data_IF_875141995215
#
_entry.id   IF_875141995215
#
_cell.length_a   1.000
_cell.length_b   1.000
_cell.length_c   1.000
_cell.angle_alpha   90.00
_cell.angle_beta   90.00
_cell.angle_gamma   90.00
#
_symmetry.space_group_name_H-M   'P 1'
#
loop_
_entity.id
_entity.type
_entity.pdbx_description
1 polymer ?
#
# COMPACT_ATOMS: atom_id res chain seq x y z
N UNK A 1 -8.27 -14.26 -6.97
CA UNK A 1 -9.75 -14.59 -7.55
C UNK A 1 -10.14 -13.05 -6.63
N UNK A 2 -10.06 -11.97 -7.87
CA UNK A 2 -10.74 -10.96 -7.60
C UNK A 2 -12.39 -11.14 -7.45
N UNK A 3 -12.90 -10.71 -6.24
CA UNK A 3 -14.37 -10.77 -5.81
C UNK A 3 -14.67 -9.59 -5.57
N UNK A 4 -16.10 -9.33 -6.50
CA UNK A 4 -16.53 -8.43 -6.88
C UNK A 4 -17.87 -8.11 -5.78
N UNK A 5 -17.53 -7.29 -4.79
CA UNK A 5 -18.67 -7.02 -3.73
C UNK A 5 -18.67 -5.82 -3.71
N UNK A 6 -19.63 -4.91 -4.66
CA UNK A 6 -19.93 -3.68 -4.39
C UNK A 6 -20.97 -3.46 -3.43
N UNK A 7 -20.69 -3.25 -2.43
CA UNK A 7 -20.94 -3.85 -0.98
C UNK A 7 -21.83 -2.59 -0.69
N UNK A 8 -23.22 -2.08 0.02
CA UNK A 8 -23.41 -0.54 0.32
C UNK A 8 -22.69 0.76 0.80
N UNK A 9 -23.14 1.80 0.32
CA UNK A 9 -22.93 2.92 0.16
C UNK A 9 -22.49 3.08 2.08
N UNK A 10 -21.44 2.90 2.73
CA UNK A 10 -21.07 3.96 3.94
C UNK A 10 -21.74 5.15 4.21
N UNK A 11 -22.62 5.26 5.53
CA UNK A 11 -23.64 6.64 5.85
C UNK A 11 -22.77 7.32 6.11
N UNK A 12 -21.59 8.10 5.61
CA UNK A 12 -21.10 9.29 5.68
C UNK A 12 -21.63 10.13 4.39
N UNK A 13 -22.29 10.76 4.11
CA UNK A 13 -22.97 11.64 3.31
C UNK A 13 -21.84 12.70 2.60
N UNK A 14 -20.77 12.58 3.36
CA UNK A 14 -19.89 14.13 3.09
C UNK A 14 -18.48 13.33 2.48
N UNK A 15 -18.37 11.72 2.88
CA UNK A 15 -17.20 11.11 2.51
C UNK A 15 -16.93 10.87 1.22
N UNK A 16 -15.46 11.02 0.38
CA UNK A 16 -15.03 10.97 -0.92
C UNK A 16 -15.94 9.58 -0.84
N UNK A 17 -16.19 8.55 -2.75
CA UNK A 17 -16.46 7.51 -2.42
C UNK A 17 -15.59 6.36 -1.77
N UNK A 18 -14.22 7.09 -2.54
CA UNK A 18 -12.71 6.27 -2.20
C UNK A 18 -12.25 5.94 -0.59
N UNK A 19 -13.38 7.00 0.19
CA UNK A 19 -12.92 6.53 1.67
C UNK A 19 -13.85 5.89 2.00
N UNK A 20 -15.09 6.25 1.58
CA UNK A 20 -16.56 5.69 2.24
C UNK A 20 -16.11 4.37 1.94
N UNK A 21 -15.66 3.57 0.78
CA UNK A 21 -15.78 2.59 0.47
C UNK A 21 -14.43 1.99 1.24
N UNK A 22 -13.72 2.09 1.48
CA UNK A 22 -12.73 1.60 2.23
C UNK A 22 -13.54 1.78 4.04
N UNK A 23 -13.71 2.83 4.14
CA UNK A 23 -14.31 2.63 5.66
C UNK A 23 -15.53 1.42 6.00
N UNK A 24 -16.26 1.18 4.95
CA UNK A 24 -17.36 0.03 4.87
C UNK A 24 -16.57 -1.26 4.99
N UNK A 25 -15.78 -1.34 4.20
CA UNK A 25 -15.15 -3.00 4.22
C UNK A 25 -14.18 -2.83 5.31
N UNK A 26 -13.48 -1.99 5.87
CA UNK A 26 -12.85 -2.08 7.25
C UNK A 26 -13.92 -2.54 8.53
N UNK A 27 -15.49 -1.84 8.13
CA UNK A 27 -16.43 -2.19 8.94
C UNK A 27 -16.60 -3.77 9.04
N UNK A 28 -17.51 -4.25 8.09
CA UNK A 28 -17.56 -5.45 7.55
C UNK A 28 -15.90 -6.86 8.13
N UNK A 29 -14.93 -6.00 8.31
CA UNK A 29 -14.17 -7.02 8.49
C UNK A 29 -14.05 -6.88 10.24
N UNK A 30 -14.86 -6.19 10.50
CA UNK A 30 -14.57 -5.64 12.10
C UNK A 30 -13.52 -5.24 12.42
N UNK A 31 -12.84 -4.39 11.11
CA UNK A 31 -11.78 -3.60 11.43
C UNK A 31 -11.93 -2.24 12.20
N UNK A 32 -12.93 -1.55 11.54
CA UNK A 32 -13.17 -0.04 12.68
C UNK A 32 -13.79 -0.46 13.60
N UNK A 33 -13.18 -0.21 14.49
CA UNK A 33 -13.14 -0.33 16.23
C UNK A 33 -12.43 0.30 16.82
N UNK A 34 -13.16 0.70 18.37
CA UNK A 34 -12.20 1.63 19.58
C UNK A 34 -11.03 0.56 19.43
N UNK A 35 -10.36 0.85 20.71
CA UNK A 35 -9.46 0.14 21.46
C UNK A 35 -8.45 -0.48 20.60
N UNK A 36 -7.76 0.33 19.55
CA UNK A 36 -6.68 0.30 18.06
C UNK A 36 -6.05 1.14 17.80
N UNK A 37 -4.94 0.93 17.17
CA UNK A 37 -4.38 1.99 16.42
C UNK A 37 -4.00 1.46 15.35
N UNK A 38 -4.94 2.78 14.19
CA UNK A 38 -4.39 2.81 12.94
C UNK A 38 -3.63 3.41 12.55
N UNK A 39 -2.69 2.82 11.26
CA UNK A 39 -1.54 3.01 10.49
C UNK A 39 -1.82 3.30 9.13
N UNK A 40 -2.19 4.62 9.12
CA UNK A 40 -1.94 5.48 7.60
C UNK A 40 -0.84 5.11 6.79
N UNK A 41 -0.58 4.38 6.00
CA UNK A 41 1.33 4.62 5.37
C UNK A 41 0.49 5.56 4.28
N UNK A 42 1.52 6.11 3.44
CA UNK A 42 1.49 7.21 2.17
C UNK A 42 0.30 8.21 3.02
N UNK A 43 -0.21 8.59 3.85
CA UNK A 43 -0.97 9.59 4.17
C UNK A 43 -1.69 10.56 3.40
N UNK A 44 -0.65 11.66 2.95
CA UNK A 44 -0.75 12.55 2.13
C UNK A 44 -1.44 13.65 2.88
N UNK A 45 -2.76 14.05 2.41
CA UNK A 45 -3.54 15.00 3.37
C UNK A 45 -4.04 14.19 4.90
N UNK A 46 -4.02 12.99 4.64
CA UNK A 46 -4.46 12.44 6.68
C UNK A 46 -5.77 12.08 6.27
N UNK A 47 -6.88 12.38 5.01
CA UNK A 47 -8.48 11.98 4.86
C UNK A 47 -8.66 10.64 5.42
N UNK A 48 -7.96 9.68 5.21
CA UNK A 48 -8.55 8.90 5.63
C UNK A 48 -8.65 8.47 7.01
N UNK A 49 -7.39 8.74 7.94
CA UNK A 49 -7.60 8.89 9.26
C UNK A 49 -8.27 9.93 9.56
N UNK A 50 -8.60 10.98 8.92
CA UNK A 50 -9.35 12.25 9.39
C UNK A 50 -11.08 11.36 9.43
N UNK A 51 -11.34 10.62 8.51
CA UNK A 51 -12.79 9.94 8.64
C UNK A 51 -12.63 8.87 9.60
N UNK A 52 -11.38 8.14 9.61
CA UNK A 52 -11.90 7.05 10.72
C UNK A 52 -12.03 7.56 12.44
N UNK A 53 -11.31 8.93 12.49
CA UNK A 53 -11.40 9.38 13.40
C UNK A 53 -13.05 9.92 14.08
N UNK A 54 -13.39 10.60 12.46
CA UNK A 54 -15.15 11.18 12.80
C UNK A 54 -15.86 9.90 13.16
N UNK A 55 -15.90 9.10 12.52
CA UNK A 55 -16.59 7.72 12.69
C UNK A 55 -16.70 7.17 14.58
N UNK A 56 -15.37 7.05 14.95
CA UNK A 56 -14.82 6.58 16.21
C UNK A 56 -14.86 7.46 17.43
N UNK A 57 -15.81 9.29 17.58
CA UNK A 57 -15.43 10.06 17.76
C UNK A 57 -15.30 10.16 19.52
N UNK A 58 -15.33 9.18 20.25
CA UNK A 58 -15.67 9.20 21.85
C UNK A 58 -14.56 8.95 22.09
N UNK A 59 -14.27 9.22 23.45
CA UNK A 59 -13.06 9.56 24.12
C UNK A 59 -12.36 8.40 24.52
N UNK A 60 -11.98 7.30 24.10
CA UNK A 60 -11.22 6.41 24.72
C UNK A 60 -10.51 5.44 23.99
N UNK A 61 -9.37 4.72 23.98
CA UNK A 61 -8.52 4.07 23.34
C UNK A 61 -8.69 4.15 21.67
N UNK A 62 -7.80 5.45 21.03
CA UNK A 62 -8.04 5.62 19.45
C UNK A 62 -6.86 6.07 19.27
N UNK A 63 -5.92 5.67 18.54
CA UNK A 63 -4.47 5.90 18.18
C UNK A 63 -4.50 6.34 16.56
N UNK A 64 -4.06 6.97 16.02
CA UNK A 64 -4.10 7.53 14.79
C UNK A 64 -2.35 8.02 14.69
N UNK A 65 -1.82 7.08 13.49
CA UNK A 65 -0.76 7.23 13.45
C UNK A 65 -0.49 7.27 11.52
N UNK A 66 0.32 8.32 11.46
CA UNK A 66 0.12 8.88 9.90
C UNK A 66 1.44 8.95 9.80
N UNK A 67 1.35 8.19 8.30
CA UNK A 67 3.24 7.99 7.62
C UNK A 67 3.52 8.45 6.60
N UNK A 68 4.01 9.48 6.49
CA UNK A 68 4.41 10.33 4.42
C UNK A 68 5.93 10.30 4.67
N UNK A 69 5.95 10.44 3.61
CA UNK A 69 7.62 11.15 3.14
C UNK A 69 7.75 12.60 3.16
N UNK A 70 6.88 13.04 2.28
CA UNK A 70 6.44 14.88 1.80
C UNK A 70 6.23 15.61 3.23
N UNK A 71 7.13 16.26 3.09
CA UNK A 71 6.98 17.64 3.94
C UNK A 71 5.48 18.20 3.92
N UNK A 72 4.42 18.40 3.17
CA UNK A 72 2.93 18.76 2.84
C UNK A 72 2.39 18.56 4.05
N UNK A 73 2.54 19.56 4.91
CA UNK A 73 2.10 19.90 6.15
C UNK A 73 0.94 20.54 5.77
N UNK A 74 -0.49 19.26 6.28
CA UNK A 74 -1.84 20.09 6.28
C UNK A 74 -2.14 20.59 7.70
N UNK A 75 -3.65 22.05 7.32
CA UNK A 75 -4.16 22.56 8.46
C UNK A 75 -5.40 21.52 9.32
N UNK A 76 -5.11 20.38 8.93
CA UNK A 76 -6.14 19.28 9.38
C UNK A 76 -5.79 18.58 10.75
N UNK A 77 -4.37 18.50 11.44
CA UNK A 77 -3.41 18.07 12.05
C UNK A 77 -4.17 19.15 13.39
N UNK A 78 -4.42 20.33 12.90
CA UNK A 78 -4.76 21.30 14.27
C UNK A 78 -6.32 20.89 15.01
N UNK A 79 -7.14 20.26 13.99
CA UNK A 79 -8.56 19.33 14.12
C UNK A 79 -8.92 18.50 15.12
N UNK A 80 -7.37 17.63 15.07
CA UNK A 80 -7.34 16.57 15.53
C UNK A 80 -6.75 16.70 17.17
N UNK A 81 -6.28 17.92 17.90
CA UNK A 81 -6.12 18.05 18.85
C UNK A 81 -6.93 18.34 20.06
N UNK A 82 -8.71 18.55 19.54
CA UNK A 82 -9.16 18.74 20.82
C UNK A 82 -10.31 17.50 21.36
N UNK A 83 -10.02 16.35 20.75
CA UNK A 83 -11.10 15.23 20.67
C UNK A 83 -10.56 14.38 21.38
N UNK A 84 -9.34 13.82 22.12
CA UNK A 84 -8.55 13.18 23.05
C UNK A 84 -8.48 11.34 22.28
N UNK A 85 -8.30 11.87 21.17
CA UNK A 85 -7.58 10.76 20.13
C UNK A 85 -6.10 11.31 20.07
N UNK A 86 -5.16 9.95 20.16
CA UNK A 86 -3.53 10.33 19.99
C UNK A 86 -3.94 10.27 19.04
N UNK A 87 -3.25 11.09 18.25
CA UNK A 87 -2.53 11.61 16.49
C UNK A 87 -0.90 11.80 16.73
N UNK A 88 -0.53 10.97 15.71
CA UNK A 88 0.80 11.59 15.32
C UNK A 88 1.22 10.62 13.88
N UNK A 89 1.90 12.09 13.08
CA UNK A 89 2.12 11.95 12.03
C UNK A 89 3.66 12.00 11.89
N UNK A 90 4.61 10.90 11.36
CA UNK A 90 5.95 10.73 11.16
C UNK A 90 5.96 10.86 9.32
N UNK A 91 7.12 11.96 9.17
CA UNK A 91 7.29 12.12 8.34
C UNK A 91 8.69 11.23 8.40
N UNK A 92 8.37 10.07 7.39
CA UNK A 92 9.86 9.42 7.19
C UNK A 92 9.13 8.63 6.06
N UNK A 93 10.34 7.98 5.06
CA UNK A 93 10.23 7.11 4.07
C UNK A 93 9.85 5.42 4.84
N UNK A 94 9.12 4.54 4.27
CA UNK A 94 8.64 3.63 5.14
C UNK A 94 9.53 2.73 4.95
N UNK A 95 10.89 2.76 4.08
CA UNK A 95 11.55 2.00 4.05
C UNK A 95 12.76 1.81 5.61
N UNK A 96 12.47 3.19 6.13
CA UNK A 96 13.16 3.03 7.09
C UNK A 96 12.43 3.10 8.91
N UNK A 97 11.03 2.82 8.29
CA UNK A 97 10.06 2.69 9.68
C UNK A 97 10.08 1.32 10.09
N UNK A 98 10.43 1.49 11.56
CA UNK A 98 10.42 0.40 12.42
C UNK A 98 9.19 0.77 13.57
N UNK A 99 8.19 0.03 13.13
CA UNK A 99 6.56 0.78 14.64
C UNK A 99 7.03 0.20 15.68
N UNK A 100 8.18 -0.67 16.15
CA UNK A 100 8.57 -0.34 17.55
C UNK A 100 9.55 0.33 18.26
N UNK A 101 9.94 1.02 17.58
CA UNK A 101 10.46 2.72 18.06
C UNK A 101 9.82 3.75 18.12
N UNK A 102 8.63 3.22 17.96
CA UNK A 102 7.37 4.57 17.69
C UNK A 102 6.81 4.44 19.00
N UNK A 103 7.13 5.68 19.30
CA UNK A 103 6.35 6.49 21.13
C UNK A 103 5.01 5.69 21.21
N UNK A 104 4.20 6.26 20.47
CA UNK A 104 3.03 6.17 20.72
C UNK A 104 2.51 4.67 20.71
N UNK A 105 2.90 3.80 19.57
CA UNK A 105 2.77 2.48 19.67
C UNK A 105 3.40 1.70 21.18
N UNK A 106 4.17 2.48 21.87
CA UNK A 106 4.52 1.50 22.75
C UNK A 106 4.47 1.73 24.05
N UNK A 107 3.53 2.89 24.13
CA UNK A 107 2.67 3.48 25.52
C UNK A 107 1.04 2.49 25.60
N UNK A 108 0.44 2.32 24.68
CA UNK A 108 -1.01 1.58 25.04
C UNK A 108 -0.74 0.08 24.25
N UNK A 109 0.09 -0.10 23.04
CA UNK A 109 0.22 -1.20 22.36
C UNK A 109 -0.93 -1.51 22.20
N UNK A 110 -1.84 -0.80 22.04
CA UNK A 110 -3.03 -1.44 21.06
C UNK A 110 -2.63 -2.21 20.12
N UNK A 111 -3.67 -3.18 19.75
CA UNK A 111 -3.88 -3.98 18.43
C UNK A 111 -3.74 -2.97 17.45
N UNK A 112 -3.00 -3.02 16.19
CA UNK A 112 -2.64 -2.51 15.13
C UNK A 112 -3.77 -2.62 13.79
N UNK A 113 -4.10 -1.80 12.65
CA UNK A 113 -4.70 -2.26 11.98
C UNK A 113 -4.03 -0.91 10.55
N UNK A 114 -3.45 -1.71 9.68
CA UNK A 114 -2.72 -0.73 8.48
C UNK A 114 -3.58 -0.66 7.69
N UNK A 115 -3.86 0.85 7.09
CA UNK A 115 -4.98 1.23 6.18
C UNK A 115 -3.64 2.49 5.29
N UNK A 116 -4.38 2.48 3.73
CA UNK A 116 -4.04 3.31 2.98
C UNK A 116 -4.80 3.71 1.31
N UNK A 117 -4.74 4.44 0.87
CA UNK A 117 -5.59 5.02 0.16
C UNK A 117 -5.26 5.09 -1.16
N UNK A 118 -3.87 4.92 -1.45
CA UNK A 118 -2.43 5.48 -2.64
C UNK A 118 -1.30 5.04 -2.60
N UNK A 119 -1.00 3.51 -1.78
CA UNK A 119 0.40 3.38 -1.78
C UNK A 119 1.01 3.02 -3.20
N UNK A 120 1.62 3.70 -3.88
CA UNK A 120 2.27 3.33 -4.78
C UNK A 120 3.31 2.61 -4.82
N UNK A 121 3.47 1.72 -5.96
CA UNK A 121 4.82 1.27 -6.15
C UNK A 121 5.10 0.06 -4.98
N UNK A 122 6.66 0.13 -4.81
CA UNK A 122 7.37 -0.18 -3.94
C UNK A 122 6.75 -0.18 -2.02
N UNK A 123 5.84 1.27 -2.14
CA UNK A 123 5.53 1.23 -0.93
C UNK A 123 4.36 0.38 -0.18
N UNK A 124 3.83 0.02 -1.09
CA UNK A 124 2.99 -1.16 -0.54
C UNK A 124 3.33 -2.15 -0.07
N UNK A 125 4.61 -3.11 -0.92
CA UNK A 125 5.69 -3.97 -0.21
C UNK A 125 6.03 -3.36 0.67
N UNK A 126 6.57 -2.24 1.20
CA UNK A 126 7.17 -1.95 2.28
C UNK A 126 6.20 -1.89 2.89
N UNK A 127 5.14 -1.33 2.88
CA UNK A 127 3.97 -1.04 4.25
C UNK A 127 3.82 -2.56 4.75
N UNK A 128 3.49 -3.75 3.73
CA UNK A 128 3.37 -4.82 4.09
C UNK A 128 4.63 -5.87 5.19
N UNK A 129 5.48 -5.58 4.64
CA UNK A 129 7.11 -6.15 5.82
C UNK A 129 6.70 -5.18 7.02
N UNK A 130 6.34 -3.53 6.85
CA UNK A 130 6.45 -2.86 8.20
C UNK A 130 6.05 -3.74 8.95
N UNK A 131 4.42 -4.18 8.83
CA UNK A 131 3.32 -4.42 9.31
C UNK A 131 3.97 -5.90 9.62
N UNK A 132 4.30 -7.00 9.25
CA UNK A 132 4.35 -8.42 9.47
C UNK A 132 5.57 -8.92 9.83
N UNK A 133 6.99 -8.11 9.72
CA UNK A 133 7.61 -8.69 10.16
C UNK A 133 8.73 -7.80 10.98
N UNK A 134 8.07 -6.65 11.83
CA UNK A 134 8.11 -6.22 12.79
C UNK A 134 8.25 -7.04 14.19
N UNK A 135 8.02 -8.74 13.78
CA UNK A 135 8.05 -9.29 15.18
C UNK A 135 8.61 -9.99 15.19
N UNK A 136 9.74 -10.08 14.01
CA UNK A 136 11.10 -10.65 14.16
C UNK A 136 12.09 -9.54 14.15
N UNK A 137 12.73 -10.32 15.42
CA UNK A 137 14.28 -10.00 16.18
C UNK A 137 15.17 -9.76 14.36
N UNK A 138 15.03 -8.53 13.84
CA UNK A 138 16.33 -8.40 12.48
C UNK A 138 17.87 -8.76 13.67
N UNK A 139 18.13 -9.94 13.41
CA UNK A 139 19.53 -9.91 13.26
C UNK A 139 20.16 -9.04 12.27
N UNK A 140 20.48 -8.31 13.16
CA UNK A 140 21.68 -6.88 12.31
C UNK A 140 22.86 -7.98 11.66
N UNK A 141 22.72 -8.44 10.33
CA UNK A 141 23.55 -8.60 9.63
C UNK A 141 24.63 -7.22 9.53
N UNK A 142 25.46 -7.58 10.38
CA UNK A 142 26.92 -6.84 10.10
C UNK A 142 27.54 -6.74 8.87
N UNK A 143 27.88 -4.98 8.86
CA UNK A 143 28.52 -4.79 7.66
C UNK A 143 29.71 -5.10 7.89
N UNK A 144 30.73 -5.81 6.77
CA UNK A 144 31.66 -6.26 6.85
C UNK A 144 32.83 -5.43 7.58
N UNK A 145 33.55 -6.03 8.35
CA UNK A 145 34.59 -6.04 9.20
C UNK A 145 35.81 -5.68 8.54
N UNK A 146 36.09 -4.18 8.84
CA UNK A 146 37.44 -3.37 7.92
C UNK A 146 38.66 -3.80 9.37
N UNK A 147 39.33 -4.68 9.19
CA UNK A 147 40.70 -5.36 9.39
C UNK A 147 41.16 -4.68 11.17
N UNK A 148 41.57 -5.79 11.40
CA UNK A 148 42.02 -6.93 12.64
C UNK A 148 42.95 -5.25 13.42
N UNK A 149 42.74 -5.62 14.53
CA UNK A 149 43.64 -5.24 15.75
C UNK A 149 43.09 -5.98 17.14
N UNK A 150 44.35 -7.02 17.23
CA UNK A 150 43.93 -7.93 18.40
C UNK A 150 43.80 -7.56 19.97
N UNK A 151 43.23 -7.63 20.78
CA UNK A 151 43.65 -7.72 22.42
C UNK A 151 42.28 -8.61 23.19
N UNK A 152 42.78 -9.82 23.32
CA UNK A 152 42.32 -11.11 24.57
C UNK A 152 40.97 -10.61 25.34
N UNK A 153 39.97 -11.70 25.48
CA UNK A 153 39.00 -11.51 26.81
C UNK A 153 39.23 -11.30 27.75
N UNK A 154 38.26 -10.37 28.38
CA UNK A 154 37.74 -11.23 30.33
C UNK A 154 36.62 -11.83 30.47
N UNK A 155 37.17 -13.11 31.26
CA UNK A 155 35.83 -13.78 31.34
C UNK A 155 34.99 -13.40 32.84
N UNK A 156 33.81 -13.24 32.85
CA UNK A 156 32.58 -12.61 33.69
C UNK A 156 31.19 -11.99 33.30
N UNK A 157 30.33 -12.32 32.92
CA UNK A 157 29.18 -11.65 32.39
C UNK A 157 28.01 -13.20 32.57
N UNK A 158 27.64 -12.90 33.70
CA UNK A 158 25.95 -13.81 33.99
C UNK A 158 25.70 -14.01 32.99
N UNK A 159 24.54 -14.94 32.71
CA UNK A 159 23.48 -14.96 31.70
C UNK A 159 22.16 -13.98 32.40
N UNK A 160 21.94 -12.68 31.21
CA UNK A 160 21.61 -11.93 31.72
C UNK A 160 19.79 -12.38 31.17
N UNK A 161 19.33 -12.66 31.93
CA UNK A 161 17.55 -12.92 31.67
C UNK A 161 17.28 -12.15 30.72
N UNK A 162 16.80 -12.70 29.26
CA UNK A 162 16.12 -11.58 28.71
C UNK A 162 14.55 -11.34 28.69
N UNK A 163 14.76 -10.01 29.12
CA UNK A 163 13.46 -9.25 29.12
C UNK A 163 13.18 -9.36 27.82
N UNK A 164 11.54 -9.33 27.93
CA UNK A 164 10.86 -9.26 26.78
C UNK A 164 10.73 -8.03 26.09
N UNK A 165 11.54 -7.49 24.88
CA UNK A 165 11.70 -6.42 24.35
C UNK A 165 10.71 -5.51 24.14
N UNK A 166 10.12 -4.36 23.70
CA UNK A 166 9.60 -3.67 23.44
C UNK A 166 8.96 -3.74 21.93
N UNK A 167 7.45 -4.22 21.87
CA UNK A 167 6.58 -4.91 21.01
C UNK A 167 5.31 -3.55 21.29
N UNK A 168 4.97 -3.75 19.75
CA UNK A 168 3.53 -3.09 19.36
C UNK A 168 2.83 -4.31 19.84
N UNK A 169 1.64 -3.71 19.77
CA UNK A 169 0.37 -4.67 19.62
C UNK A 169 0.31 -5.97 18.22
N UNK A 170 -0.35 -6.57 18.61
CA UNK A 170 -0.37 -7.78 17.02
C UNK A 170 -1.16 -6.30 15.91
N UNK A 171 -0.87 -7.31 14.84
CA UNK A 171 -1.74 -6.76 13.41
C UNK A 171 -3.03 -7.20 13.87
N UNK A 172 -4.60 -7.00 13.50
CA UNK A 172 -5.83 -7.24 13.73
C UNK A 172 -6.01 -7.18 11.77
N UNK A 173 -5.57 -6.46 11.38
CA UNK A 173 -5.90 -6.34 9.82
C UNK A 173 -5.14 -5.33 9.16
N UNK A 174 -5.56 -5.36 7.78
CA UNK A 174 -5.28 -4.27 7.16
C UNK A 174 -6.02 -4.03 6.11
N UNK A 175 -6.47 -2.42 4.83
CA UNK A 175 -7.03 -2.64 4.17
C UNK A 175 -5.88 -1.57 3.15
N UNK A 176 -5.42 -2.01 2.49
CA UNK A 176 -4.69 -1.36 1.21
C UNK A 176 -5.45 -0.94 -0.23
N UNK A 177 -5.24 0.30 -0.69
CA UNK A 177 -6.20 0.64 -2.08
C UNK A 177 -4.54 0.26 -2.73
N UNK A 178 -4.76 -0.56 -3.83
CA UNK A 178 -3.39 -0.73 -4.87
C UNK A 178 -3.22 -0.03 -5.79
N UNK A 179 -2.21 0.62 -6.11
CA UNK A 179 -2.01 1.72 -7.22
C UNK A 179 -0.82 1.74 -7.66
N UNK A 180 -0.51 2.26 -9.00
CA UNK A 180 0.98 2.54 -9.61
C UNK A 180 1.60 1.50 -10.05
N UNK A 181 0.93 0.01 -9.78
CA UNK A 181 1.90 -1.31 -10.05
C UNK A 181 3.70 -1.11 -11.13
N UNK A 182 3.24 -0.20 -12.11
CA UNK A 182 4.47 0.21 -12.66
C UNK A 182 5.47 0.59 -12.39
N UNK A 183 5.54 0.70 -11.00
CA UNK A 183 6.54 1.44 -9.88
C UNK A 183 6.73 0.71 -8.83
N UNK A 184 6.28 -0.34 -9.05
CA UNK A 184 6.98 -1.97 -8.49
C UNK A 184 8.71 -1.79 -8.49
N UNK A 185 9.47 -2.61 -7.14
CA UNK A 185 10.90 -2.73 -7.91
C UNK A 185 11.28 -4.09 -7.27
N UNK A 186 11.47 -4.74 -7.82
CA UNK A 186 11.77 -5.88 -7.59
C UNK A 186 12.75 -6.11 -6.00
N UNK A 187 13.51 -5.57 -5.87
CA UNK A 187 14.19 -5.70 -4.43
C UNK A 187 13.13 -5.17 -3.43
N UNK A 188 12.22 -4.47 -3.64
CA UNK A 188 10.70 -4.41 -2.46
C UNK A 188 9.93 -5.08 -2.48
N UNK A 189 9.46 -5.64 -4.02
CA UNK A 189 8.51 -6.79 -4.14
C UNK A 189 8.21 -7.76 -2.98
N UNK A 190 7.38 -8.03 -2.57
CA UNK A 190 6.98 -9.28 -0.94
C UNK A 190 6.72 -10.57 -1.60
N UNK A 191 6.68 -10.68 -2.81
CA UNK A 191 6.22 -11.66 -4.08
C UNK A 191 6.94 -12.88 -4.50
N UNK A 192 8.18 -11.94 -4.49
CA UNK A 192 9.49 -12.53 -5.16
C UNK A 192 9.25 -14.13 -5.72
N UNK A 193 9.29 -14.80 -4.31
CA UNK A 193 8.97 -16.70 -4.22
C UNK A 193 7.98 -16.62 -5.11
N UNK A 194 6.71 -15.77 -5.20
CA UNK A 194 5.45 -16.44 -5.87
C UNK A 194 6.41 -16.55 -7.57
N UNK A 195 6.39 -15.28 -7.75
CA UNK A 195 7.18 -15.08 -9.38
C UNK A 195 8.21 -16.43 -9.04
N UNK A 196 9.21 -16.74 -8.52
CA UNK A 196 10.53 -17.52 -8.82
C UNK A 196 9.64 -18.76 -8.94
N UNK A 197 8.60 -19.31 -7.76
CA UNK A 197 8.47 -20.58 -8.22
C UNK A 197 7.14 -21.15 -9.59
N UNK A 198 7.53 -19.96 -10.41
CA UNK A 198 6.42 -19.75 -11.64
C UNK A 198 7.80 -19.54 -12.71
N UNK A 199 8.75 -20.06 -12.37
CA UNK A 199 9.97 -19.63 -13.18
C UNK A 199 10.18 -17.83 -13.86
N UNK A 200 9.76 -16.84 -13.21
CA UNK A 200 9.49 -15.58 -13.32
C UNK A 200 10.67 -15.25 -12.12
N UNK A 201 11.60 -14.14 -13.12
CA UNK A 201 12.66 -13.35 -12.46
C UNK A 201 12.58 -12.13 -12.49
N UNK A 202 13.41 -11.57 -11.82
CA UNK A 202 13.24 -9.84 -11.78
C UNK A 202 13.15 -9.15 -12.97
N UNK A 203 13.71 -9.95 -14.72
CA UNK A 203 13.75 -9.71 -15.77
C UNK A 203 11.89 -9.58 -16.46
N UNK A 204 11.48 -10.60 -16.06
CA UNK A 204 9.96 -10.71 -16.44
C UNK A 204 9.03 -9.70 -15.33
N UNK A 205 9.25 -9.64 -14.28
CA UNK A 205 8.74 -8.80 -12.98
C UNK A 205 9.16 -7.72 -13.82
N UNK A 206 9.71 -6.39 -14.20
CA UNK A 206 9.77 -5.64 -14.89
C UNK A 206 8.92 -4.95 -15.87
N UNK A 207 8.85 -5.87 -16.64
CA UNK A 207 8.25 -5.95 -18.10
C UNK A 207 6.95 -6.05 -17.23
N UNK A 208 6.38 -7.33 -16.57
CA UNK A 208 5.00 -7.09 -16.05
C UNK A 208 4.59 -5.64 -15.31
N UNK A 209 5.66 -5.04 -14.64
CA UNK A 209 5.42 -3.51 -14.13
C UNK A 209 4.63 -2.31 -15.20
N UNK A 210 6.02 -2.61 -16.20
CA UNK A 210 5.95 -2.02 -17.30
C UNK A 210 4.33 -2.06 -18.28
N UNK A 211 3.98 -3.65 -18.35
CA UNK A 211 2.84 -3.39 -19.26
C UNK A 211 1.27 -3.20 -18.27
N UNK A 212 1.59 -3.61 -16.44
CA UNK A 212 0.61 -2.69 -15.91
C UNK A 212 0.02 -1.51 -16.09
N UNK A 213 1.13 -0.06 -16.83
CA UNK A 213 0.30 0.93 -17.38
C UNK A 213 -0.56 0.90 -18.54
N UNK A 214 -0.65 -0.40 -19.31
CA UNK A 214 -1.48 -0.64 -20.28
C UNK A 214 -3.03 -0.65 -19.64
N UNK A 215 -3.18 -0.84 -18.77
CA UNK A 215 -4.55 -1.07 -18.04
C UNK A 215 -5.14 0.62 -18.50
N UNK A 216 -4.54 1.00 -17.94
CA UNK A 216 -5.18 2.92 -18.19
C UNK A 216 -4.65 3.57 -19.39
N UNK A 217 -4.53 2.79 -20.31
CA UNK A 217 -4.08 3.36 -21.90
C UNK A 217 -4.83 4.18 -22.75
N UNK A 218 -6.22 3.60 -22.81
CA UNK A 218 -7.63 4.00 -23.27
C UNK A 218 -8.14 5.63 -22.68
N UNK A 219 -7.37 5.85 -21.96
CA UNK A 219 -8.36 7.07 -20.91
C UNK A 219 -8.29 8.49 -20.97
N UNK A 220 -6.90 8.32 -22.33
CA UNK A 220 -6.35 9.94 -22.40
C UNK A 220 -7.37 10.27 -24.01
N UNK A 221 -8.32 9.39 -24.49
CA UNK A 221 -8.49 9.91 -25.62
C UNK A 221 -10.06 10.85 -25.61
N UNK A 222 -10.38 10.60 -24.26
CA UNK A 222 -11.90 11.12 -24.33
C UNK A 222 -11.92 13.03 -23.61
N UNK A 223 -10.79 13.66 -24.06
CA UNK A 223 -11.05 14.65 -23.71
C UNK A 223 -10.68 15.62 -25.14
N UNK A 224 -10.49 15.41 -26.34
CA UNK A 224 -10.15 16.33 -27.33
C UNK A 224 -11.82 16.52 -27.97
N UNK A 225 -12.49 16.97 -27.62
CA UNK A 225 -13.49 17.72 -28.51
C UNK A 225 -12.47 18.90 -29.71
N UNK A 226 -12.66 18.39 -30.98
CA UNK A 226 -12.34 18.70 -32.17
C UNK A 226 -12.32 20.55 -32.14
N UNK A 227 -11.49 20.83 -32.22
CA UNK A 227 -12.14 22.43 -32.77
C UNK A 227 -11.96 22.74 -34.64
N UNK A 228 -13.23 22.98 -34.91
CA UNK A 228 -13.71 23.20 -35.92
C UNK A 228 -12.47 24.18 -36.54
N UNK A 229 -12.30 24.25 -38.07
CA UNK A 229 -11.21 25.08 -38.22
C UNK A 229 -11.62 26.40 -38.41
N UNK A 230 -11.05 27.56 -37.89
CA UNK A 230 -11.85 28.94 -38.45
C UNK A 230 -10.09 29.56 -38.33
N UNK A 231 -9.68 30.45 -39.38
CA UNK A 231 -8.21 31.00 -39.36
C UNK A 231 -8.41 32.74 -38.96
N UNK A 232 -8.16 33.13 -38.44
CA UNK A 232 -7.93 34.73 -38.26
C UNK A 232 -6.63 34.88 -36.74
N UNK A 233 -5.54 35.52 -37.41
CA UNK A 233 -4.72 36.89 -36.63
C UNK A 233 -5.34 37.07 -34.87
N UNK A 234 -4.74 37.42 -34.19
CA UNK A 234 -3.36 38.38 -34.25
C UNK A 234 -2.83 37.93 -32.94
N UNK A 235 -1.30 37.97 -32.42
CA UNK A 235 -0.20 38.66 -31.57
C UNK A 235 -0.88 39.07 -29.76
N UNK A 236 -0.62 38.94 -28.99
CA UNK A 236 0.65 39.18 -28.58
C UNK A 236 1.34 38.71 -27.32
N UNK A 237 2.68 38.34 -26.73
CA UNK A 237 3.89 38.05 -26.08
C UNK A 237 3.35 37.97 -24.82
N UNK A 238 3.56 37.35 -23.68
CA UNK A 238 4.50 37.28 -22.84
C UNK A 238 5.29 36.49 -21.67
N UNK A 239 6.32 36.32 -21.56
CA UNK A 239 7.57 35.42 -21.20
C UNK A 239 6.92 34.93 -19.41
N UNK A 240 7.08 33.99 -18.54
CA UNK A 240 8.46 32.76 -19.18
C UNK A 240 8.09 31.84 -17.80
N UNK A 241 8.92 30.37 -17.68
CA UNK A 241 9.35 29.58 -17.30
C UNK A 241 8.67 28.52 -16.32
N UNK A 242 8.55 27.50 -17.59
CA UNK A 242 8.32 25.91 -16.89
C UNK A 242 9.41 25.35 -16.87
N UNK A 243 9.64 24.31 -15.67
CA UNK A 243 10.40 23.54 -16.29
C UNK A 243 10.20 22.03 -17.12
N UNK A 244 11.35 22.07 -17.41
CA UNK A 244 11.34 21.09 -19.32
C UNK A 244 10.93 19.82 -19.15
N UNK A 245 9.68 19.48 -19.39
CA UNK A 245 8.94 18.58 -20.12
C UNK A 245 10.10 17.79 -20.69
N UNK A 246 10.75 16.57 -20.52
CA UNK A 246 11.02 15.54 -21.92
C UNK A 246 10.05 15.19 -22.68
N UNK A 247 10.30 15.31 -23.64
CA UNK A 247 9.27 15.02 -25.15
C UNK A 247 8.80 13.29 -25.09
N UNK A 248 8.03 12.80 -24.67
CA UNK A 248 6.78 11.67 -24.40
C UNK A 248 6.37 11.73 -25.64
N UNK A 249 6.64 12.13 -26.63
CA UNK A 249 6.04 12.30 -27.85
C UNK A 249 6.42 10.96 -29.06
N UNK A 250 7.24 9.94 -28.33
CA UNK A 250 7.73 8.75 -29.25
C UNK A 250 7.23 7.69 -28.51
N UNK A 251 6.30 7.09 -28.37
CA UNK A 251 5.96 6.12 -27.96
C UNK A 251 4.59 5.40 -28.96
N UNK A 252 3.64 6.16 -29.27
CA UNK A 252 2.94 5.83 -30.44
C UNK A 252 3.41 5.20 -31.69
N UNK A 253 4.66 5.46 -32.50
CA UNK A 253 4.92 5.31 -33.87
C UNK A 253 5.82 4.37 -33.80
N UNK A 254 6.66 4.15 -32.75
CA UNK A 254 8.27 2.97 -32.76
C UNK A 254 8.42 1.88 -32.43
N UNK A 255 7.50 1.07 -32.03
CA UNK A 255 7.27 -0.41 -31.63
C UNK A 255 6.64 -1.16 -32.85
N UNK A 256 6.73 -0.33 -34.63
CA UNK A 256 6.07 -1.06 -35.48
C UNK A 256 6.65 -2.25 -36.01
N UNK A 257 8.49 -1.48 -36.00
CA UNK A 257 9.70 -2.40 -36.67
C UNK A 257 10.06 -3.95 -35.75
N UNK A 258 9.91 -3.89 -34.75
CA UNK A 258 10.63 -5.88 -34.05
C UNK A 258 9.63 -6.33 -33.26
N UNK A 259 8.18 -6.23 -33.18
CA UNK A 259 7.23 -7.27 -32.70
C UNK A 259 5.78 -7.87 -33.62
N UNK A 260 5.42 -8.93 -34.27
CA UNK A 260 4.33 -9.48 -35.12
C UNK A 260 2.66 -8.84 -34.32
N UNK A 261 2.88 -8.18 -33.49
CA UNK A 261 1.27 -8.24 -32.67
C UNK A 261 1.32 -6.82 -32.57
N UNK A 262 0.68 -6.39 -33.47
CA UNK A 262 -0.67 -4.67 -32.64
C UNK A 262 -1.62 -4.99 -32.07
N UNK A 263 -1.34 -5.23 -30.90
CA UNK A 263 -2.19 -5.12 -29.72
C UNK A 263 -3.63 -4.42 -29.67
N UNK A 264 -4.83 -4.16 -30.00
CA UNK A 264 -5.53 -3.31 -29.65
C UNK A 264 -5.68 -2.48 -28.44
N UNK A 265 -6.33 -1.54 -28.19
CA UNK A 265 -6.76 -1.04 -27.34
C UNK A 265 -6.87 -1.63 -26.04
N UNK A 266 -8.29 -2.51 -26.67
CA UNK A 266 -9.09 -3.53 -25.42
C UNK A 266 -8.03 -4.82 -25.39
N UNK A 267 -6.89 -4.92 -25.60
CA UNK A 267 -6.34 -6.14 -25.70
C UNK A 267 -5.19 -5.77 -24.71
N UNK A 268 -4.46 -4.44 -25.42
CA UNK A 268 -3.80 -4.02 -24.42
C UNK A 268 -4.20 -3.55 -22.40
N UNK A 269 -5.27 -3.02 -22.18
CA UNK A 269 -6.22 -3.08 -21.14
C UNK A 269 -6.00 -3.89 -20.70
N UNK A 270 -6.46 -5.36 -21.45
CA UNK A 270 -6.49 -6.31 -20.83
C UNK A 270 -5.10 -7.00 -20.25
N UNK A 271 -4.28 -6.97 -21.42
CA UNK A 271 -3.15 -7.32 -20.64
C UNK A 271 -2.67 -6.67 -19.26
N UNK A 272 -2.82 -5.37 -19.16
CA UNK A 272 -2.22 -4.84 -18.22
C UNK A 272 -3.03 -4.90 -16.99
N UNK A 273 -4.17 -5.40 -17.12
CA UNK A 273 -5.19 -5.68 -15.71
C UNK A 273 -4.56 -7.06 -15.15
N UNK A 274 -4.07 -8.13 -16.18
CA UNK A 274 -3.70 -9.32 -15.86
C UNK A 274 -2.44 -9.12 -15.31
N UNK A 275 -1.22 -7.91 -15.66
CA UNK A 275 0.24 -7.79 -15.21
C UNK A 275 -0.52 -7.60 -13.46
N UNK A 276 -0.91 -6.10 -13.25
CA UNK A 276 -1.48 -5.56 -12.33
C UNK A 276 -1.96 -7.17 -11.27
N UNK A 277 -2.98 -8.20 -11.68
CA UNK A 277 -3.37 -9.35 -11.11
C UNK A 277 -2.11 -10.18 -11.07
N UNK A 278 -1.18 -10.77 -11.34
CA UNK A 278 0.24 -11.09 -11.33
C UNK A 278 0.62 -10.79 -10.14
N UNK A 279 0.83 -8.91 -9.91
CA UNK A 279 1.37 -8.67 -9.04
C UNK A 279 0.93 -8.61 -8.01
N UNK A 280 -0.22 -8.71 -7.55
CA UNK A 280 -1.58 -8.89 -6.67
C UNK A 280 -1.34 -10.19 -5.76
N UNK A 281 -1.14 -11.03 -7.06
CA UNK A 281 -1.14 -12.40 -6.65
C UNK A 281 0.17 -12.73 -5.75
N UNK A 282 1.18 -12.01 -6.00
CA UNK A 282 2.13 -12.29 -5.08
C UNK A 282 1.93 -11.54 -3.74
N UNK A 283 1.32 -10.58 -3.63
CA UNK A 283 0.99 -9.76 -2.61
C UNK A 283 0.14 -10.86 -1.65
N UNK A 284 -0.90 -11.33 -2.15
CA UNK A 284 -1.77 -11.91 -1.87
C UNK A 284 -1.26 -13.52 -0.88
N UNK A 285 -0.17 -13.93 -2.00
CA UNK A 285 0.92 -15.26 -1.58
C UNK A 285 1.56 -15.16 -0.33
N UNK A 286 2.23 -13.65 -0.16
CA UNK A 286 3.02 -13.38 1.11
C UNK A 286 2.09 -13.39 2.10
N UNK A 287 1.22 -12.59 2.17
CA UNK A 287 -0.43 -12.69 2.79
C UNK A 287 -0.35 -13.97 3.66
N UNK A 288 -0.74 -14.85 2.67
CA UNK A 288 -1.30 -16.38 3.01
C UNK A 288 -0.03 -16.78 3.93
N UNK A 289 1.09 -16.88 3.44
CA UNK A 289 2.55 -17.15 4.02
C UNK A 289 2.82 -16.64 5.21
N UNK A 290 2.17 -15.76 5.71
CA UNK A 290 2.49 -14.97 7.19
C UNK A 290 0.97 -15.63 7.72
N UNK A 291 0.28 -16.22 7.43
CA UNK A 291 -0.64 -16.66 8.17
C UNK A 291 -2.29 -15.53 8.16
N UNK A 292 -2.26 -14.75 7.38
CA UNK A 292 -3.32 -13.76 6.79
C UNK A 292 -4.43 -14.69 5.72
N UNK A 293 -5.64 -14.73 6.04
CA UNK A 293 -6.79 -14.90 4.59
C UNK A 293 -6.83 -13.22 4.40
N UNK A 294 -6.08 -13.17 3.20
CA UNK A 294 -5.85 -11.93 2.19
C UNK A 294 -7.45 -11.89 0.65
N UNK A 295 -7.95 -11.08 0.68
CA UNK A 295 -8.95 -10.93 -0.48
C UNK A 295 -8.19 -9.60 -1.46
N UNK A 296 -8.82 -9.68 -2.70
CA UNK A 296 -8.40 -8.93 -3.55
C UNK A 296 -9.77 -8.48 -3.89
N UNK A 297 -10.25 -6.98 -3.85
CA UNK A 297 -11.88 -6.70 -3.77
C UNK A 297 -11.65 -4.98 -4.93
N UNK A 298 -12.34 -5.37 -5.47
CA UNK A 298 -13.54 -4.15 -6.78
C UNK A 298 -13.76 -3.58 -5.26
N UNK A 299 -13.35 -2.31 -4.59
CA UNK A 299 -13.84 -1.26 -4.00
C UNK A 299 -14.67 -0.55 -4.43
N UNK A 300 -14.57 0.28 -5.68
CA UNK A 300 -15.33 1.27 -6.22
C UNK A 300 -15.36 0.91 -7.13
N UNK A 301 -16.51 1.82 -8.20
CA UNK A 301 -16.99 1.70 -9.43
C UNK A 301 -15.24 2.13 -10.60
N UNK A 302 -14.85 1.78 -11.63
CA UNK A 302 -14.06 2.25 -12.37
C UNK A 302 -13.63 3.81 -12.64
N UNK A 303 -15.91 3.89 -12.96
CA UNK A 303 -15.98 5.44 -13.15
C UNK A 303 -14.88 6.43 -11.72
N UNK A 304 -15.20 5.91 -10.90
CA UNK A 304 -14.74 6.59 -9.52
C UNK A 304 -13.11 6.89 -10.03
N UNK A 305 -12.18 5.90 -10.23
CA UNK A 305 -10.89 5.49 -10.14
C UNK A 305 -10.74 4.45 -10.44
N UNK A 306 -9.31 3.76 -11.40
CA UNK A 306 -9.14 3.10 -12.38
C UNK A 306 -8.15 2.27 -11.40
N UNK A 307 -7.54 2.76 -10.58
CA UNK A 307 -6.84 1.59 -9.30
C UNK A 307 -8.06 1.48 -8.32
N UNK A 308 -8.87 0.55 -8.84
CA UNK A 308 -10.34 0.11 -8.32
C UNK A 308 -9.87 -1.53 -7.23
N UNK A 309 -8.78 -1.59 -6.62
CA UNK A 309 -8.33 -2.98 -6.20
C UNK A 309 -7.88 -2.75 -4.50
N UNK A 310 -8.90 -2.75 -3.92
CA UNK A 310 -8.21 -3.05 -2.43
C UNK A 310 -7.64 -4.70 -1.76
N UNK A 311 -6.78 -4.34 -1.29
CA UNK A 311 -6.35 -5.63 -0.80
C UNK A 311 -6.41 -5.48 0.61
N UNK A 312 -7.33 -6.57 1.18
CA UNK A 312 -7.57 -6.52 2.44
C UNK A 312 -7.45 -7.90 3.21
N UNK A 313 -7.00 -8.04 4.41
CA UNK A 313 -6.23 -9.03 5.19
C UNK A 313 -6.48 -8.89 6.75
N UNK A 314 -6.92 -10.35 7.13
CA UNK A 314 -7.21 -10.56 8.71
C UNK A 314 -6.26 -11.61 9.06
N UNK A 315 -5.59 -12.17 10.33
CA UNK A 315 -5.25 -13.25 10.52
C UNK A 315 -6.25 -14.24 10.55
N UNK A 316 -6.01 -15.92 10.28
CA UNK A 316 -6.14 -16.98 9.43
C UNK A 316 -6.55 -17.20 11.06
N UNK A 317 -7.96 -17.69 11.13
CA UNK A 317 -8.38 -18.38 12.52
C UNK A 317 -7.79 -19.84 11.98
N UNK A 318 -6.91 -20.16 13.46
CA UNK A 318 -6.67 -21.59 13.53
C UNK A 318 -7.51 -22.53 12.89
N UNK A 319 -7.47 -23.64 12.13
CA UNK A 319 -8.78 -24.09 11.64
C UNK A 319 -8.76 -25.40 12.73
N UNK A 320 -10.03 -25.28 13.36
CA UNK A 320 -10.50 -26.45 14.44
C UNK A 320 -9.99 -27.44 13.88
N UNK A 321 -9.48 -28.18 14.61
CA UNK A 321 -8.77 -29.26 13.85
C UNK A 321 -9.80 -30.37 13.75
N UNK A 322 -10.38 -30.59 12.24
CA UNK A 322 -11.24 -31.44 12.17
C UNK A 322 -10.92 -32.86 12.56
N UNK A 323 -12.03 -33.29 13.46
CA UNK A 323 -11.50 -34.89 13.76
C UNK A 323 -11.87 -35.36 12.24
N UNK A 324 -10.49 -36.23 11.85
CA UNK A 324 -11.43 -37.34 10.96
C UNK A 324 -11.71 -38.79 11.98
N UNK A 325 -12.92 -38.72 11.95
CA UNK A 325 -14.14 -40.00 12.08
C UNK A 325 -13.48 -41.06 10.85
N UNK A 326 -13.22 -41.88 11.11
CA UNK A 326 -12.72 -43.60 10.69
C UNK A 326 -14.41 -43.90 10.94
N UNK A 327 -14.77 -44.73 9.72
CA UNK A 327 -15.86 -45.82 9.93
C UNK A 327 -15.13 -47.18 10.26
N UNK A 328 -15.71 -47.95 11.04
CA UNK A 328 -15.62 -49.12 11.42
C UNK A 328 -16.24 -49.98 10.10
#
# INVERSE_FOLDING_TARGET
MVTTHLDKPYSSEEAEPVMASILGHLEDLGLLQRGRCFVEFGAGRGKLSHWIHEDLKTHEDLQLLLVERSSTRFKVDGKHQDTGAEFERLQVDIQHLDLRKVPLLQQKKLPLVGVGKHLCGAATDLALRCLLETSKVREETEPAPKRLRSSEPRPGEDPETSEPGPGTGPVLGMALALCCHHRCEWRHYVGQQFFLQRGLGPAEFSAFCRMSSWATCGFRLSNQDCPSQDPTNQRVEHEGHKPAAETDAVTGACLSACLPVCLSVSERQHVGRLCKLMIDGGRHHFLKTKGFSSKLIRYVEPQVTLENILLTAVPSCPSSFQEESHPE
#
